data_IF_840565146144
#
_entry.id   IF_840565146144
#
_cell.length_a   1.000
_cell.length_b   1.000
_cell.length_c   1.000
_cell.angle_alpha   90.00
_cell.angle_beta   90.00
_cell.angle_gamma   90.00
#
_symmetry.space_group_name_H-M   'P 1'
#
loop_
_entity.id
_entity.type
_entity.pdbx_description
1 polymer ?
#
# COMPACT_ATOMS: atom_id res chain seq x y z
N UNK A 1 10.32 42.70 39.75
CA UNK A 1 9.40 43.01 38.40
C UNK A 1 10.37 41.70 37.37
N UNK A 2 9.67 41.06 37.18
CA UNK A 2 10.58 39.54 36.67
C UNK A 2 11.31 40.11 34.98
N UNK A 3 12.05 39.34 34.89
CA UNK A 3 13.06 39.79 33.39
C UNK A 3 12.89 38.36 33.04
N UNK A 4 12.25 37.76 31.48
CA UNK A 4 11.88 36.60 30.95
C UNK A 4 13.01 36.50 29.81
N UNK A 5 13.63 35.39 30.23
CA UNK A 5 14.55 34.98 29.15
C UNK A 5 14.13 34.05 28.10
N UNK A 6 13.62 34.65 26.51
CA UNK A 6 13.69 33.82 25.94
C UNK A 6 14.82 32.95 24.90
N UNK A 7 15.13 31.77 25.40
CA UNK A 7 16.05 30.96 24.37
C UNK A 7 15.29 30.34 23.61
N UNK A 8 15.34 30.66 22.25
CA UNK A 8 14.96 30.34 20.52
C UNK A 8 15.78 29.22 20.89
N UNK A 9 15.29 27.94 20.80
CA UNK A 9 15.64 26.63 20.05
C UNK A 9 15.56 26.68 19.08
N UNK A 10 16.76 26.81 17.98
CA UNK A 10 16.39 26.60 16.84
C UNK A 10 16.52 24.82 16.66
N UNK A 11 15.54 24.06 16.12
CA UNK A 11 15.86 22.45 15.63
C UNK A 11 15.46 22.78 14.29
N UNK A 12 17.42 22.37 13.74
CA UNK A 12 17.41 22.26 12.19
C UNK A 12 15.73 20.97 11.70
N UNK A 13 15.46 21.46 10.86
CA UNK A 13 14.68 20.51 10.13
C UNK A 13 15.24 19.39 9.64
N UNK A 14 15.60 18.24 10.15
CA UNK A 14 16.32 17.11 10.00
C UNK A 14 15.47 16.79 8.57
N UNK A 15 15.70 16.86 7.56
CA UNK A 15 14.77 16.65 6.52
C UNK A 15 15.33 15.07 6.08
N UNK A 16 14.80 14.11 6.65
CA UNK A 16 14.80 12.63 6.46
C UNK A 16 14.08 12.80 4.99
N UNK A 17 14.90 13.01 4.03
CA UNK A 17 14.38 12.42 2.71
C UNK A 17 14.20 11.16 2.47
N UNK A 18 12.78 11.19 2.71
CA UNK A 18 12.12 9.22 2.47
C UNK A 18 12.78 8.88 0.99
N UNK A 19 13.52 7.51 1.75
CA UNK A 19 13.33 6.78 0.32
C UNK A 19 12.48 6.43 0.12
N UNK A 20 11.66 6.73 -1.53
CA UNK A 20 10.53 6.24 -2.52
C UNK A 20 9.70 7.51 -2.39
N UNK A 21 9.21 7.86 -3.33
CA UNK A 21 7.83 8.78 -3.29
C UNK A 21 6.35 7.76 -2.65
N UNK A 22 5.83 7.86 -1.56
CA UNK A 22 4.85 7.48 -1.70
C UNK A 22 3.74 7.75 -2.06
N UNK A 23 2.87 6.79 -3.39
CA UNK A 23 1.53 7.49 -3.81
C UNK A 23 0.25 6.95 -3.21
N UNK A 24 -0.63 7.50 -2.96
CA UNK A 24 -2.15 7.37 -2.43
C UNK A 24 -2.76 6.25 -3.76
N UNK A 25 -3.15 5.19 -3.26
CA UNK A 25 -3.99 4.43 -4.05
C UNK A 25 -4.93 4.59 -4.11
N UNK A 26 -5.74 4.08 -5.35
CA UNK A 26 -7.56 3.88 -5.34
C UNK A 26 -7.99 2.65 -4.88
N UNK A 27 -9.04 2.50 -4.30
CA UNK A 27 -9.27 1.17 -4.10
C UNK A 27 -11.06 1.13 -4.37
N UNK A 28 -10.71 -0.25 -5.06
CA UNK A 28 -12.35 -0.44 -6.12
C UNK A 28 -12.01 -1.46 -5.60
N UNK A 29 -14.10 -1.86 -5.72
CA UNK A 29 -14.39 -3.18 -6.32
C UNK A 29 -14.73 -3.42 -7.68
N UNK A 30 -13.51 -5.15 -7.68
CA UNK A 30 -13.73 -5.62 -9.42
C UNK A 30 -13.94 -6.65 -9.12
N UNK A 31 -14.70 -7.31 -9.79
CA UNK A 31 -15.91 -8.86 -9.85
C UNK A 31 -16.12 -8.79 -8.58
N UNK A 32 -16.69 -7.91 -7.96
CA UNK A 32 -17.23 -8.60 -6.31
C UNK A 32 -16.16 -8.62 -5.34
N UNK A 33 -14.87 -8.32 -5.80
CA UNK A 33 -13.58 -8.52 -4.90
C UNK A 33 -13.27 -7.09 -4.79
N UNK A 34 -12.39 -6.52 -3.28
CA UNK A 34 -11.54 -5.40 -3.23
C UNK A 34 -10.41 -5.28 -4.08
N UNK A 35 -10.22 -4.23 -4.86
CA UNK A 35 -8.83 -4.20 -5.77
C UNK A 35 -7.73 -2.88 -5.38
N UNK A 36 -6.65 -2.90 -5.47
CA UNK A 36 -5.71 -1.90 -5.44
C UNK A 36 -5.91 -1.01 -7.15
N UNK A 37 -5.61 -0.13 -7.33
CA UNK A 37 -5.75 0.78 -8.66
C UNK A 37 -4.53 1.65 -8.46
N UNK A 38 -3.90 1.95 -9.56
CA UNK A 38 -2.77 2.90 -10.01
C UNK A 38 -3.63 3.87 -10.20
N UNK A 39 -3.19 5.12 -9.69
CA UNK A 39 -4.00 6.38 -9.93
C UNK A 39 -4.22 7.04 -11.65
N UNK A 40 -5.44 7.46 -12.02
CA UNK A 40 -5.53 7.15 -13.44
C UNK A 40 -4.39 8.51 -13.90
N UNK A 41 -4.19 9.66 -13.35
CA UNK A 41 -3.52 10.59 -13.37
C UNK A 41 -1.61 10.49 -12.73
N UNK A 42 -1.28 9.23 -12.49
CA UNK A 42 -0.11 8.58 -12.30
C UNK A 42 0.87 9.04 -13.83
N UNK A 43 1.81 9.45 -13.48
CA UNK A 43 2.86 9.56 -14.61
C UNK A 43 3.80 8.29 -15.58
N UNK A 44 3.76 7.17 -14.65
CA UNK A 44 4.48 5.84 -14.85
C UNK A 44 3.91 5.16 -14.44
N UNK A 45 4.05 3.76 -15.55
CA UNK A 45 3.74 2.48 -15.13
C UNK A 45 4.24 2.30 -13.54
N UNK A 46 3.93 0.82 -13.09
CA UNK A 46 4.43 0.56 -11.67
C UNK A 46 4.33 -0.98 -11.96
N UNK A 47 5.55 -0.90 -11.59
CA UNK A 47 6.59 -2.74 -11.69
C UNK A 47 6.37 -3.33 -10.02
N UNK A 48 5.73 -4.04 -9.84
CA UNK A 48 4.68 -5.17 -8.70
C UNK A 48 6.16 -5.35 -8.25
N UNK A 49 6.92 -5.49 -7.34
CA UNK A 49 7.43 -6.16 -6.48
C UNK A 49 6.75 -6.94 -5.59
N UNK A 50 6.02 -6.78 -4.68
CA UNK A 50 5.17 -6.89 -3.54
C UNK A 50 3.94 -6.74 -3.35
N UNK A 51 2.99 -7.09 -2.95
CA UNK A 51 1.42 -6.94 -2.44
C UNK A 51 0.89 -6.81 -1.47
N UNK A 52 0.65 -6.67 -0.26
CA UNK A 52 0.30 -6.63 0.82
C UNK A 52 -0.87 -6.32 1.16
N UNK A 53 -1.85 -7.31 1.80
CA UNK A 53 -3.34 -6.83 2.87
C UNK A 53 -3.18 -6.89 3.92
N UNK A 54 -3.39 -6.06 4.96
CA UNK A 54 -3.13 -6.08 6.09
C UNK A 54 -4.41 -5.75 7.17
N UNK A 55 -4.60 -6.44 7.45
CA UNK A 55 -6.12 -6.57 8.42
C UNK A 55 -5.47 -5.99 9.84
N UNK A 56 -6.52 -4.33 10.03
CA UNK A 56 -6.28 -3.56 11.28
C UNK A 56 -7.00 -3.51 12.04
N UNK A 57 -7.40 -4.21 13.07
CA UNK A 57 -8.60 -4.48 14.56
C UNK A 57 -7.89 -3.53 15.57
N UNK A 58 -8.38 -2.32 16.01
CA UNK A 58 -7.58 -1.90 17.72
C UNK A 58 -6.28 -1.50 17.10
N UNK A 59 -5.64 -2.42 18.45
CA UNK A 59 -4.35 -2.42 18.33
C UNK A 59 -3.61 -4.40 17.64
N UNK A 60 -4.74 -4.64 17.23
CA UNK A 60 -4.12 -5.60 15.99
C UNK A 60 -3.66 -5.93 14.65
N UNK A 61 -2.83 -6.15 14.48
CA UNK A 61 -2.31 -5.96 13.09
C UNK A 61 -1.95 -7.19 12.09
N UNK A 62 -2.84 -7.66 11.49
CA UNK A 62 -1.96 -9.08 10.69
C UNK A 62 -2.33 -9.15 8.84
N UNK A 63 -0.49 -9.73 8.77
CA UNK A 63 -0.82 -9.46 7.25
C UNK A 63 -1.73 -10.95 6.49
N UNK A 64 -3.02 -10.46 5.87
CA UNK A 64 -3.60 -11.64 5.54
C UNK A 64 -3.63 -12.00 3.81
N UNK A 65 -2.60 -11.16 3.61
CA UNK A 65 -2.60 -11.53 1.95
C UNK A 65 -1.55 -11.28 1.85
N UNK A 66 -0.46 -11.66 1.00
CA UNK A 66 0.71 -11.18 0.09
C UNK A 66 1.46 -12.11 -0.72
N UNK A 67 1.77 -11.59 -1.95
CA UNK A 67 2.12 -11.82 -3.05
C UNK A 67 4.24 -11.17 -3.03
N UNK A 68 5.09 -11.62 -3.36
CA UNK A 68 6.31 -11.15 -3.67
C UNK A 68 6.86 -11.76 -5.44
N UNK A 69 6.99 -11.23 -5.81
CA UNK A 69 7.91 -11.82 -6.82
C UNK A 69 9.08 -12.20 -6.99
N UNK A 70 9.20 -14.09 -7.41
CA UNK A 70 10.38 -14.63 -7.39
C UNK A 70 11.37 -14.39 -8.13
N UNK A 71 11.45 -13.16 -9.19
CA UNK A 71 12.99 -12.40 -9.51
C UNK A 71 12.55 -10.89 -9.77
N UNK A 72 13.30 -10.32 -10.29
CA UNK A 72 13.17 -8.83 -10.71
C UNK A 72 12.87 -8.96 -12.12
N UNK A 73 13.21 -9.76 -12.54
CA UNK A 73 12.76 -10.00 -14.30
C UNK A 73 11.59 -10.63 -14.48
N UNK A 74 10.75 -10.11 -15.28
CA UNK A 74 9.04 -10.84 -15.19
C UNK A 74 8.05 -10.11 -14.02
N UNK A 75 8.26 -9.24 -13.57
CA UNK A 75 7.27 -8.22 -12.39
C UNK A 75 6.01 -7.90 -13.33
N UNK A 76 5.05 -7.87 -13.07
CA UNK A 76 4.04 -7.67 -13.56
C UNK A 76 3.61 -6.31 -13.30
N UNK A 77 3.04 -5.15 -14.13
CA UNK A 77 3.28 -3.85 -15.00
C UNK A 77 1.95 -3.85 -14.82
N UNK A 78 1.69 -3.03 -13.76
CA UNK A 78 0.28 -1.96 -13.27
C UNK A 78 0.60 -0.70 -14.26
N UNK A 79 -0.34 -0.38 -15.17
CA UNK A 79 -0.50 0.76 -15.56
C UNK A 79 -1.28 1.72 -15.20
N UNK A 80 -1.17 3.30 -15.51
CA UNK A 80 -2.18 4.17 -14.69
C UNK A 80 -3.38 3.41 -14.91
N UNK A 81 -4.18 3.54 -13.55
CA UNK A 81 -5.75 3.44 -13.69
C UNK A 81 -6.25 1.55 -13.48
N UNK A 82 -5.46 0.48 -13.89
CA UNK A 82 -5.58 -0.59 -13.80
C UNK A 82 -5.37 -1.04 -12.30
N UNK A 83 -6.03 -1.71 -11.69
CA UNK A 83 -6.14 -2.24 -10.77
C UNK A 83 -5.70 -3.84 -10.84
N UNK A 84 -5.55 -4.45 -8.92
CA UNK A 84 -5.01 -5.19 -8.93
C UNK A 84 -5.83 -6.32 -8.15
N UNK A 85 -6.72 -7.15 -8.34
CA UNK A 85 -7.44 -7.51 -7.01
C UNK A 85 -7.01 -8.36 -6.38
N UNK A 86 -7.36 -8.19 -5.00
CA UNK A 86 -7.46 -9.38 -4.20
C UNK A 86 -7.36 -11.07 -4.51
N UNK A 87 -6.67 -11.70 -3.96
CA UNK A 87 -6.15 -12.79 -4.06
C UNK A 87 -6.17 -13.37 -5.82
N UNK A 88 -5.76 -12.32 -6.58
CA UNK A 88 -5.29 -12.48 -7.89
C UNK A 88 -3.99 -13.20 -7.77
N UNK A 89 -3.60 -14.43 -9.14
CA UNK A 89 -2.64 -15.35 -8.92
C UNK A 89 -2.19 -14.65 -10.03
N UNK A 90 -0.19 -14.34 -9.62
CA UNK A 90 0.54 -13.70 -10.76
C UNK A 90 1.68 -14.81 -10.54
N UNK A 91 1.87 -15.00 -12.28
CA UNK A 91 2.88 -15.62 -12.63
C UNK A 91 4.21 -15.27 -12.62
N UNK A 92 4.98 -15.99 -11.78
CA UNK A 92 6.01 -15.37 -11.33
C UNK A 92 6.43 -14.59 -10.19
N UNK A 93 5.13 -15.12 -9.04
CA UNK A 93 5.18 -14.62 -7.58
C UNK A 93 4.84 -15.79 -6.86
N UNK A 94 5.62 -15.76 -5.90
CA UNK A 94 5.09 -16.66 -4.69
C UNK A 94 4.23 -16.12 -4.03
N UNK A 95 3.06 -17.05 -3.43
CA UNK A 95 2.46 -16.32 -2.74
C UNK A 95 2.63 -16.54 -1.26
N UNK A 96 2.75 -15.49 -0.22
CA UNK A 96 3.62 -15.77 1.25
C UNK A 96 2.56 -15.68 2.34
N UNK A 97 1.80 -15.71 1.86
CA UNK A 97 0.33 -15.89 2.49
C UNK A 97 -0.63 -15.69 1.42
N UNK A 98 -1.45 -16.78 1.57
CA UNK A 98 -2.62 -17.14 0.73
C UNK A 98 -3.63 -16.12 0.58
N UNK A 99 -4.78 -16.12 -0.01
CA UNK A 99 -6.12 -14.84 -0.10
C UNK A 99 -6.76 -16.23 0.67
N UNK A 100 -7.72 -15.58 2.02
CA UNK A 100 -8.63 -16.20 2.48
C UNK A 100 -9.94 -15.43 2.29
N UNK A 101 -11.23 -16.06 3.20
CA UNK A 101 -12.42 -14.98 2.64
C UNK A 101 -12.20 -14.02 3.32
N UNK A 102 -12.31 -12.81 3.27
CA UNK A 102 -11.94 -11.54 4.26
C UNK A 102 -13.75 -11.34 5.40
N UNK A 103 -13.43 -11.85 6.24
CA UNK A 103 -14.54 -12.49 7.49
C UNK A 103 -14.99 -11.39 8.24
N UNK A 104 -13.86 -11.04 8.77
CA UNK A 104 -12.92 -10.04 9.94
C UNK A 104 -13.24 -8.49 9.77
N UNK A 105 -14.57 -8.46 10.73
CA UNK A 105 -14.91 -6.52 10.63
C UNK A 105 -12.90 -6.09 11.08
N UNK A 106 -12.78 -4.58 10.11
CA UNK A 106 -11.78 -3.58 10.77
C UNK A 106 -11.53 -2.97 9.55
N UNK A 107 -10.68 -2.63 9.51
CA UNK A 107 -9.50 -1.78 8.28
C UNK A 107 -8.71 -2.52 7.59
N UNK A 108 -8.51 -2.88 6.21
CA UNK A 108 -8.10 -3.10 5.46
C UNK A 108 -6.92 -2.33 4.52
N UNK A 109 -5.75 -2.82 4.57
CA UNK A 109 -5.16 -1.72 4.25
C UNK A 109 -3.74 -2.39 2.91
N UNK A 110 -4.13 -1.98 1.58
CA UNK A 110 -3.30 -2.87 0.35
C UNK A 110 -1.84 -1.82 0.99
N UNK A 111 -1.35 -2.32 0.12
CA UNK A 111 0.61 -1.63 -0.07
C UNK A 111 0.74 -2.41 -1.36
N UNK A 112 0.82 -1.78 -2.17
CA UNK A 112 1.57 -1.98 -3.42
C UNK A 112 3.10 -1.55 -3.27
N UNK A 113 3.88 -2.77 -3.31
CA UNK A 113 5.66 -2.46 -3.52
C UNK A 113 6.13 -1.79 -4.74
N UNK A 114 7.29 -1.25 -4.71
CA UNK A 114 7.62 -1.29 -6.13
C UNK A 114 9.77 -1.24 -5.94
N UNK A 115 10.40 -1.73 -6.49
CA UNK A 115 11.91 -1.92 -6.32
C UNK A 115 12.40 -0.52 -6.74
N UNK A 116 12.23 0.59 -6.31
CA UNK A 116 12.17 2.05 -6.81
C UNK A 116 13.86 2.27 -7.67
N UNK A 117 13.68 2.09 -8.88
CA UNK A 117 14.77 2.51 -9.29
C UNK A 117 15.27 3.38 -9.73
N UNK A 118 14.15 4.84 -9.59
CA UNK A 118 14.83 6.52 -9.31
C UNK A 118 14.24 6.87 -8.01
N UNK A 119 14.92 7.69 -7.37
CA UNK A 119 14.24 8.50 -6.26
C UNK A 119 12.69 9.35 -6.49
N UNK A 120 12.75 9.51 -7.55
CA UNK A 120 10.91 9.94 -8.07
C UNK A 120 10.30 9.00 -8.25
N UNK A 121 10.54 7.57 -8.69
CA UNK A 121 9.39 6.37 -8.21
C UNK A 121 8.83 6.10 -7.69
N UNK A 122 7.36 6.68 -7.70
CA UNK A 122 6.96 5.84 -6.59
C UNK A 122 7.05 4.39 -5.90
N UNK A 123 7.88 4.42 -4.71
CA UNK A 123 8.14 2.66 -4.47
C UNK A 123 7.01 1.91 -3.66
N UNK A 124 5.84 2.89 -3.29
CA UNK A 124 4.59 2.14 -3.11
C UNK A 124 3.37 2.97 -3.37
N UNK A 125 2.19 1.98 -3.53
CA UNK A 125 1.14 2.84 -3.34
C UNK A 125 0.13 1.81 -2.62
N UNK A 126 -0.86 2.58 -1.58
CA UNK A 126 -1.21 2.50 -0.46
C UNK A 126 -2.79 2.52 -0.38
N UNK A 127 -3.81 1.87 0.16
CA UNK A 127 -5.14 1.76 -0.24
C UNK A 127 -5.82 1.13 0.63
N UNK A 128 -6.49 2.39 1.85
CA UNK A 128 -7.56 1.21 2.52
C UNK A 128 -8.93 1.16 2.21
N UNK A 129 -9.42 -0.21 2.58
CA UNK A 129 -10.95 0.07 2.84
C UNK A 129 -11.57 -0.58 4.16
N UNK A 130 -12.78 -0.70 4.57
CA UNK A 130 -13.13 -1.30 5.72
C UNK A 130 -14.26 -2.15 5.72
N UNK A 131 -13.97 -3.64 6.56
CA UNK A 131 -15.73 -4.10 6.56
C UNK A 131 -16.47 -3.67 7.44
N UNK A 132 -17.30 -3.87 7.80
CA UNK A 132 -18.12 -3.84 8.57
C UNK A 132 -18.70 -5.26 9.18
N UNK A 133 -18.72 -5.60 10.25
CA UNK A 133 -19.63 -6.92 10.21
C UNK A 133 -20.71 -7.14 10.05
N UNK A 134 -20.97 -8.81 9.54
CA UNK A 134 -21.58 -8.78 8.16
C UNK A 134 -21.43 -9.18 7.16
N UNK A 135 -19.94 -8.37 6.29
CA UNK A 135 -19.33 -8.99 5.20
C UNK A 135 -20.04 -7.80 4.59
N UNK A 136 -20.49 -6.51 4.28
CA UNK A 136 -20.41 -5.51 4.05
C UNK A 136 -19.11 -4.49 4.30
N UNK A 137 -19.04 -3.84 2.55
CA UNK A 137 -18.03 -2.45 3.04
C UNK A 137 -18.54 -1.17 4.14
N UNK A 138 -17.81 -0.68 4.66
CA UNK A 138 -18.37 0.67 5.17
C UNK A 138 -18.72 1.82 3.92
#
# INVERSE_FOLDING_TARGET
MLVMVFTAIHADPVTATPWGWQGDGVVKVTEGRPAICIPGDAKKDFSVESVWLIHESGTDRKLVWSLKASAPSGRFVLRPGQCLPYGAVLHGYIQEVPAQALTEAGRYTFRLNADAVRRTDPASYWGSFCLKPGGGLC
#
